data_IF_374774531422
#
_entry.id   IF_374774531422
#
_cell.length_a   1.000
_cell.length_b   1.000
_cell.length_c   1.000
_cell.angle_alpha   90.00
_cell.angle_beta   90.00
_cell.angle_gamma   90.00
#
_symmetry.space_group_name_H-M   'P 1'
#
loop_
_entity.id
_entity.type
_entity.pdbx_description
1 polymer ?
#
# COMPACT_ATOMS: atom_id res chain seq x y z
N UNK A 1 4.25 -1.26 -9.75
CA UNK A 1 3.61 -1.02 -8.28
C UNK A 1 3.23 -2.62 -8.07
N UNK A 2 1.79 -2.84 -8.57
CA UNK A 2 1.52 -3.81 -8.79
C UNK A 2 2.11 -5.88 -8.22
N UNK A 3 2.91 -5.90 -9.46
CA UNK A 3 3.74 -6.62 -9.18
C UNK A 3 4.93 -7.02 -7.83
N UNK A 4 5.38 -5.88 -7.38
CA UNK A 4 5.38 -6.11 -6.23
C UNK A 4 4.43 -6.12 -4.99
N UNK A 5 3.32 -6.06 -5.04
CA UNK A 5 2.42 -5.92 -3.74
C UNK A 5 1.57 -6.94 -3.96
N UNK A 6 1.76 -7.39 -4.93
CA UNK A 6 1.09 -9.39 -4.96
C UNK A 6 1.69 -10.39 -4.33
N UNK A 7 3.13 -9.99 -4.58
CA UNK A 7 4.49 -11.11 -3.71
C UNK A 7 4.50 -10.75 -2.50
N UNK A 8 4.57 -11.93 -1.57
CA UNK A 8 4.43 -11.63 -0.15
C UNK A 8 5.13 -12.98 0.35
N UNK A 9 6.02 -12.86 1.61
CA UNK A 9 6.89 -14.02 2.12
C UNK A 9 5.97 -14.97 3.05
N UNK A 10 6.16 -16.20 2.74
CA UNK A 10 4.97 -17.04 3.59
C UNK A 10 4.70 -16.69 5.11
N UNK A 11 5.95 -16.38 5.85
CA UNK A 11 5.77 -15.60 7.06
C UNK A 11 5.51 -14.10 7.20
N UNK A 12 4.45 -13.31 6.80
CA UNK A 12 4.15 -11.75 6.69
C UNK A 12 3.51 -11.92 7.64
N UNK A 13 3.10 -10.70 7.88
CA UNK A 13 2.19 -9.94 9.32
C UNK A 13 0.49 -10.06 8.43
N UNK A 14 0.51 -10.22 7.12
CA UNK A 14 -0.97 -10.88 6.71
C UNK A 14 -1.39 -12.15 7.08
N UNK A 15 -0.70 -12.88 7.90
CA UNK A 15 -0.94 -14.02 8.22
C UNK A 15 -1.52 -15.16 7.09
N UNK A 16 -2.35 -16.14 7.25
CA UNK A 16 -3.41 -17.39 6.76
C UNK A 16 -4.06 -16.49 5.96
N UNK A 17 -4.80 -16.09 6.28
CA UNK A 17 -6.39 -15.08 5.71
C UNK A 17 -6.35 -13.67 5.74
N UNK A 18 -5.30 -13.30 4.86
CA UNK A 18 -4.84 -11.66 5.01
C UNK A 18 -6.85 -11.11 4.11
N UNK A 19 -6.60 -9.57 4.69
CA UNK A 19 -8.28 -8.92 4.21
C UNK A 19 -8.04 -9.14 2.80
N UNK A 20 -9.55 -8.51 2.58
CA UNK A 20 -10.09 -8.27 1.12
C UNK A 20 -9.74 -7.03 0.02
N UNK A 21 -9.56 -5.98 1.25
CA UNK A 21 -8.79 -4.88 0.56
C UNK A 21 -7.78 -4.14 1.32
N UNK A 22 -6.76 -4.12 0.34
CA UNK A 22 -5.65 -3.86 1.03
C UNK A 22 -5.57 -2.34 0.19
N UNK A 23 -4.73 -1.45 1.10
CA UNK A 23 -4.63 0.01 1.19
C UNK A 23 -3.44 0.11 1.07
N UNK A 24 -2.71 1.12 -0.09
CA UNK A 24 -0.89 0.89 0.06
C UNK A 24 -0.53 2.74 -0.50
N UNK A 25 0.16 2.79 0.62
CA UNK A 25 0.45 3.89 1.05
C UNK A 25 2.45 3.94 0.49
N UNK A 26 2.00 5.39 0.15
CA UNK A 26 4.02 5.45 -0.69
C UNK A 26 4.64 6.24 0.47
N UNK A 27 5.75 6.24 1.26
CA UNK A 27 6.53 7.19 2.31
C UNK A 27 7.06 8.33 1.90
N UNK A 28 6.36 9.73 2.36
CA UNK A 28 6.57 10.90 1.70
C UNK A 28 7.34 11.28 2.69
N UNK A 29 8.55 11.05 2.87
CA UNK A 29 9.63 11.67 3.93
C UNK A 29 9.33 11.24 5.27
N UNK A 30 9.89 11.18 6.60
CA UNK A 30 10.04 11.02 7.75
C UNK A 30 9.08 9.71 7.77
N UNK A 31 8.03 9.97 8.86
CA UNK A 31 6.76 9.15 9.16
C UNK A 31 5.44 9.37 8.49
N UNK A 32 5.51 10.20 7.66
CA UNK A 32 4.28 10.96 6.82
C UNK A 32 4.41 9.97 5.70
N UNK A 33 3.19 9.19 5.33
CA UNK A 33 2.56 8.21 4.00
C UNK A 33 1.34 8.65 3.20
N UNK A 34 1.33 8.73 2.35
CA UNK A 34 0.64 9.17 1.09
C UNK A 34 -0.09 8.09 0.88
N UNK A 35 -1.33 7.78 0.50
CA UNK A 35 -2.70 7.13 -0.28
C UNK A 35 -2.50 7.23 -1.57
N UNK A 36 -1.73 6.20 -2.24
CA UNK A 36 -1.82 5.75 -3.70
C UNK A 36 -2.73 4.57 -4.30
N UNK A 37 -3.60 4.24 -3.93
CA UNK A 37 -4.62 3.24 -4.17
C UNK A 37 -4.84 1.70 -3.65
N UNK A 38 -6.13 1.62 -3.63
CA UNK A 38 -6.71 0.62 -2.92
C UNK A 38 -6.56 -0.88 -4.32
N UNK A 39 -6.55 -2.06 -3.79
CA UNK A 39 -6.58 -3.58 -4.77
C UNK A 39 -7.69 -4.00 -3.81
N UNK A 40 -8.26 -4.66 -4.57
CA UNK A 40 -9.24 -6.22 -3.71
C UNK A 40 -8.25 -7.44 -4.28
N UNK A 41 -8.23 -8.23 -2.83
CA UNK A 41 -7.56 -9.04 -2.99
C UNK A 41 -8.78 -10.78 -3.17
N UNK A 42 -8.43 -11.05 -4.35
CA UNK A 42 -9.10 -12.18 -4.71
C UNK A 42 -8.74 -13.49 -4.44
N UNK A 43 -7.52 -13.37 -3.69
CA UNK A 43 -6.97 -14.83 -2.51
C UNK A 43 -6.16 -15.34 -3.62
N UNK A 44 -5.18 -16.68 -2.46
CA UNK A 44 -3.69 -16.29 -3.07
C UNK A 44 -3.92 -17.15 -4.21
N UNK A 45 -2.77 -17.11 -5.61
CA UNK A 45 -2.43 -18.00 -6.65
C UNK A 45 -1.81 -19.03 -6.35
N UNK A 46 -2.39 -20.35 -5.81
CA UNK A 46 -0.90 -21.04 -5.77
C UNK A 46 0.07 -21.82 -6.36
N UNK A 47 -0.57 -21.81 -7.65
CA UNK A 47 0.01 -21.92 -8.64
C UNK A 47 1.80 -20.89 -9.40
N UNK A 48 1.78 -19.98 -8.75
CA UNK A 48 2.43 -18.93 -8.83
C UNK A 48 3.34 -18.83 -7.12
N UNK A 49 2.87 -19.94 -6.29
CA UNK A 49 3.56 -19.97 -5.03
C UNK A 49 5.11 -20.61 -5.30
N UNK A 50 5.98 -19.85 -4.64
CA UNK A 50 7.18 -20.61 -4.50
C UNK A 50 7.68 -20.70 -2.95
N UNK A 51 8.94 -21.49 -2.98
CA UNK A 51 9.04 -21.92 -1.05
C UNK A 51 9.58 -20.77 -0.68
N UNK A 52 9.52 -19.51 -0.60
CA UNK A 52 9.75 -18.08 0.16
C UNK A 52 8.43 -17.82 -0.28
N UNK A 53 7.66 -17.53 -1.25
CA UNK A 53 7.04 -16.41 -1.50
C UNK A 53 5.52 -17.05 -2.21
N UNK A 54 4.07 -16.41 -1.22
CA UNK A 54 2.94 -16.32 -1.59
C UNK A 54 2.45 -15.65 -2.60
N UNK A 55 1.75 -15.59 -3.71
CA UNK A 55 1.12 -14.62 -4.90
C UNK A 55 -0.50 -14.11 -4.58
N UNK A 56 -0.73 -13.63 -5.01
CA UNK A 56 -2.30 -12.79 -4.67
C UNK A 56 -3.42 -12.54 -5.76
N UNK A 57 -3.99 -13.17 -5.86
CA UNK A 57 -5.03 -11.64 -7.20
C UNK A 57 -5.24 -10.45 -6.95
N UNK A 58 -4.40 -9.66 -7.23
CA UNK A 58 -5.05 -8.31 -6.44
C UNK A 58 -5.23 -7.39 -7.76
N UNK A 59 -6.78 -7.09 -8.35
CA UNK A 59 -7.38 -6.35 -8.68
C UNK A 59 -6.92 -4.57 -8.19
N UNK A 60 -7.59 -4.02 -9.43
CA UNK A 60 -7.74 -2.25 -8.65
C UNK A 60 -8.95 -2.55 -8.02
N UNK A 61 -8.67 -1.96 -7.09
CA UNK A 61 -10.44 -1.15 -6.24
C UNK A 61 -10.89 0.19 -6.66
N UNK A 62 -12.08 0.54 -6.25
CA UNK A 62 -12.27 2.13 -6.04
C UNK A 62 -12.68 2.52 -5.10
N UNK A 63 -12.16 1.78 -3.80
CA UNK A 63 -11.73 2.07 -2.42
C UNK A 63 -11.30 3.53 -2.10
N UNK A 64 -11.60 3.91 -1.56
CA UNK A 64 -11.29 5.51 -1.39
C UNK A 64 -10.86 6.49 -2.84
N UNK A 65 -11.01 5.93 -3.99
CA UNK A 65 -10.60 6.56 -5.28
C UNK A 65 -10.25 7.64 -5.37
N UNK A 66 -10.99 8.59 -4.35
CA UNK A 66 -11.45 10.21 -3.90
C UNK A 66 -10.22 10.87 -2.91
N UNK A 67 -9.58 9.64 -2.41
CA UNK A 67 -8.84 10.01 -1.78
C UNK A 67 -6.99 9.88 -2.16
N UNK A 68 -7.19 9.26 -3.35
CA UNK A 68 -6.12 8.72 -4.11
C UNK A 68 -5.11 9.81 -4.60
N UNK A 69 -3.65 9.85 -3.46
CA UNK A 69 -3.03 10.84 -3.42
C UNK A 69 -3.22 12.22 -2.52
N UNK A 70 -4.41 11.75 -2.07
CA UNK A 70 -4.57 13.25 -1.18
C UNK A 70 -4.60 12.80 0.34
N UNK A 71 -4.91 10.74 0.86
CA UNK A 71 -5.11 11.17 1.87
C UNK A 71 -3.12 10.69 2.18
N UNK A 72 -3.37 11.26 3.40
CA UNK A 72 -1.80 11.59 4.03
C UNK A 72 -1.91 11.06 5.58
N UNK A 73 -1.15 9.90 5.67
CA UNK A 73 -1.63 9.03 7.71
C UNK A 73 -0.17 9.83 8.04
N UNK A 74 -0.18 10.01 9.26
CA UNK A 74 1.11 9.08 10.15
C UNK A 74 1.47 7.81 9.85
N UNK A 75 2.24 7.39 9.37
CA UNK A 75 2.89 6.35 9.73
C UNK A 75 3.88 5.78 11.31
N UNK A 76 3.71 4.53 11.74
CA UNK A 76 4.35 4.44 12.70
C UNK A 76 5.77 4.02 12.96
N UNK A 77 6.09 4.65 14.10
CA UNK A 77 8.18 4.78 13.71
C UNK A 77 8.65 3.33 13.76
N UNK A 78 8.27 2.29 13.56
CA UNK A 78 8.68 0.97 13.87
C UNK A 78 9.11 0.67 12.20
N UNK A 79 10.25 0.73 12.59
CA UNK A 79 11.57 0.88 11.71
C UNK A 79 10.99 -0.48 10.68
N UNK A 80 10.58 -1.46 10.27
CA UNK A 80 11.09 -2.54 10.17
C UNK A 80 9.58 -3.20 9.05
N UNK A 81 8.79 -2.82 9.51
CA UNK A 81 7.16 -2.98 9.42
C UNK A 81 6.09 -2.44 8.45
N UNK A 82 6.47 -2.20 7.04
CA UNK A 82 5.49 -1.87 6.15
C UNK A 82 4.40 -2.20 6.51
N UNK A 83 3.97 -3.40 6.90
CA UNK A 83 2.99 -4.21 7.14
C UNK A 83 1.80 -3.87 7.98
N UNK A 84 0.90 -3.22 8.04
CA UNK A 84 0.01 -3.41 9.71
C UNK A 84 -1.46 -3.80 9.13
N UNK A 85 -1.46 -4.67 9.79
CA UNK A 85 -3.43 -5.35 10.32
C UNK A 85 -4.16 -4.20 10.39
N UNK A 86 -5.21 -4.26 9.79
CA UNK A 86 -6.60 -3.74 9.76
C UNK A 86 -6.53 -2.81 11.60
N UNK A 87 -6.58 -3.60 12.60
CA UNK A 87 -6.48 -3.29 13.73
C UNK A 87 -5.38 -1.87 14.20
N UNK A 88 -4.56 -2.47 13.61
CA UNK A 88 -3.31 -0.88 13.47
C UNK A 88 -3.41 0.01 12.86
N UNK A 89 -3.83 -0.26 11.56
CA UNK A 89 -4.24 0.61 10.69
C UNK A 89 -5.19 1.66 10.90
N UNK A 90 -6.02 1.26 11.22
CA UNK A 90 -7.42 1.83 12.05
C UNK A 90 -6.72 3.03 12.97
N UNK A 91 -5.87 2.73 13.56
CA UNK A 91 -5.13 3.93 14.44
C UNK A 91 -3.89 4.70 13.70
N UNK A 92 -3.75 4.60 12.72
CA UNK A 92 -3.27 5.79 12.24
C UNK A 92 -3.58 6.80 12.18
N UNK A 93 -2.76 8.33 12.86
CA UNK A 93 -3.61 9.34 12.53
C UNK A 93 -3.53 9.78 11.19
N UNK A 94 -4.77 10.67 10.46
CA UNK A 94 -5.09 11.05 9.12
C UNK A 94 -4.53 12.36 9.54
N UNK A 95 -3.18 13.10 9.27
CA UNK A 95 -2.79 14.35 9.48
C UNK A 95 -3.00 15.10 8.12
N UNK A 96 -3.47 14.48 6.56
CA UNK A 96 -4.04 15.77 6.04
C UNK A 96 -4.61 14.76 5.32
N UNK A 97 -5.89 15.47 4.31
CA UNK A 97 -6.52 15.43 3.22
C UNK A 97 -5.90 16.44 2.38
N UNK A 98 -5.09 16.21 1.23
CA UNK A 98 -4.60 17.25 0.31
C UNK A 98 -5.78 17.71 -0.82
N UNK A 99 -5.37 18.86 -0.82
CA UNK A 99 -6.64 18.95 -1.76
C UNK A 99 -6.17 18.81 -3.08
N UNK A 100 -7.15 18.46 -4.30
CA UNK A 100 -6.43 17.72 -5.52
C UNK A 100 -5.64 18.58 -6.44
N UNK A 101 -4.67 17.98 -6.41
CA UNK A 101 -3.90 18.55 -7.75
C UNK A 101 -4.21 19.09 -8.42
N UNK A 102 -4.14 20.44 -8.85
CA UNK A 102 -4.65 21.30 -10.52
C UNK A 102 -3.85 20.43 -11.50
N UNK A 103 -4.38 19.61 -12.31
CA UNK A 103 -3.44 18.92 -13.47
C UNK A 103 -2.74 20.38 -14.30
N UNK A 104 -1.39 21.00 -13.98
CA UNK A 104 -0.88 21.47 -14.61
C UNK A 104 0.05 20.17 -15.27
N UNK A 105 -0.23 20.41 -16.79
CA UNK A 105 0.47 19.36 -18.05
C UNK A 105 2.12 19.32 -18.07
N UNK A 106 2.67 18.45 -18.51
CA UNK A 106 3.77 17.55 -17.88
C UNK A 106 5.00 17.94 -17.73
N UNK A 107 5.99 18.18 -16.96
CA UNK A 107 7.57 17.57 -17.60
C UNK A 107 8.05 17.46 -15.62
N UNK A 108 8.35 15.96 -15.76
CA UNK A 108 9.68 15.53 -15.34
C UNK A 108 9.92 14.68 -14.83
N UNK A 109 10.40 13.26 -15.49
CA UNK A 109 10.82 11.72 -15.21
C UNK A 109 11.69 12.32 -13.60
N UNK A 110 10.82 11.96 -13.20
CA UNK A 110 11.61 11.21 -11.67
C UNK A 110 12.22 9.87 -11.47
N UNK A 111 13.39 9.43 -11.26
CA UNK A 111 14.41 8.34 -10.84
C UNK A 111 13.68 7.66 -10.16
N UNK A 112 13.25 6.28 -10.51
CA UNK A 112 12.73 4.95 -9.31
C UNK A 112 13.27 4.72 -8.35
N UNK A 113 13.74 5.77 -7.44
CA UNK A 113 14.47 4.56 -6.43
C UNK A 113 13.19 4.06 -5.40
N UNK A 114 13.68 2.91 -5.26
CA UNK A 114 13.05 1.84 -4.88
C UNK A 114 12.10 2.52 -3.08
N UNK A 115 11.18 3.50 -3.22
CA UNK A 115 10.73 4.01 -2.17
C UNK A 115 9.64 2.47 -1.41
N UNK A 116 9.61 2.84 0.24
CA UNK A 116 9.31 1.87 0.47
C UNK A 116 7.42 1.64 0.51
N UNK A 117 6.97 0.71 0.48
CA UNK A 117 6.03 0.72 0.33
C UNK A 117 4.96 0.06 1.66
N UNK A 118 4.10 1.18 2.16
CA UNK A 118 3.29 0.81 3.20
C UNK A 118 1.60 0.23 3.04
N UNK A 119 1.57 -0.93 3.43
CA UNK A 119 0.19 -1.60 3.65
C UNK A 119 -0.61 -1.88 4.68
N UNK A 120 -2.11 -1.84 4.73
CA UNK A 120 -2.79 -1.13 5.09
C UNK A 120 -4.17 -2.65 5.20
#
# INVERSE_FOLDING_TARGET
MLTYTRKQGINNKLGRTPAPVWLIFMADGGQLSQFLTANENHSELPSERTEAHRFFDLRRSDALATLRERLVVEWSKDTVDWAKTRAIGSRLPVVEIADPARVDSPATTTSSSLMPICRL
#
